data_IF_686055118150
#
_entry.id   IF_686055118150
#
_cell.length_a   1.000
_cell.length_b   1.000
_cell.length_c   1.000
_cell.angle_alpha   90.00
_cell.angle_beta   90.00
_cell.angle_gamma   90.00
#
_symmetry.space_group_name_H-M   'P 1'
#
loop_
_entity.id
_entity.type
_entity.pdbx_description
1 polymer ?
#
# COMPACT_ATOMS: atom_id res chain seq x y z
N UNK A 1 3.10 17.00 44.48
CA UNK A 1 3.15 17.76 43.32
C UNK A 1 3.23 17.65 42.02
N UNK A 2 3.94 15.99 41.59
CA UNK A 2 4.65 15.79 40.40
C UNK A 2 3.57 14.91 39.82
N UNK A 3 2.07 14.65 40.45
CA UNK A 3 1.42 14.15 39.59
C UNK A 3 0.15 15.46 39.21
N UNK A 4 -0.43 15.89 39.91
CA UNK A 4 -1.37 17.47 39.21
C UNK A 4 -0.09 17.79 38.17
N UNK A 5 1.11 18.35 37.39
CA UNK A 5 1.91 18.53 36.73
C UNK A 5 1.60 17.44 35.09
N UNK A 6 1.52 16.39 36.00
CA UNK A 6 1.44 15.34 34.95
C UNK A 6 -0.01 15.59 34.08
N UNK A 7 -0.96 15.26 35.55
CA UNK A 7 -2.47 15.54 34.56
C UNK A 7 -3.03 17.21 33.60
N UNK A 8 -2.34 18.14 34.57
CA UNK A 8 -2.68 19.10 33.30
C UNK A 8 -1.56 19.22 31.79
N UNK A 9 -0.47 18.73 31.58
CA UNK A 9 0.20 18.17 30.34
C UNK A 9 -0.75 17.58 29.97
N UNK A 10 -1.52 16.56 30.81
CA UNK A 10 -2.35 15.75 29.54
C UNK A 10 -3.39 16.36 28.77
N UNK A 11 -3.63 16.82 29.86
CA UNK A 11 -5.30 17.78 29.74
C UNK A 11 -4.90 19.08 28.44
N UNK A 12 -3.87 20.10 28.83
CA UNK A 12 -3.12 20.75 27.18
C UNK A 12 -2.87 19.69 26.63
N UNK A 13 -2.22 18.61 26.78
CA UNK A 13 -2.22 17.88 25.30
C UNK A 13 -3.57 17.31 24.67
N UNK A 14 -4.26 16.90 25.24
CA UNK A 14 -5.75 16.76 25.13
C UNK A 14 -6.88 17.41 24.36
N UNK A 15 -6.78 18.99 24.88
CA UNK A 15 -7.14 20.10 24.68
C UNK A 15 -6.24 20.72 23.26
N UNK A 16 -5.07 20.49 22.78
CA UNK A 16 -4.59 20.95 22.05
C UNK A 16 -4.98 20.12 20.54
N UNK A 17 -4.83 18.41 20.77
CA UNK A 17 -5.12 17.68 19.98
C UNK A 17 -6.41 17.83 19.31
N UNK A 18 -7.82 17.80 20.43
CA UNK A 18 -8.63 18.03 20.27
C UNK A 18 -9.00 19.86 19.51
N UNK A 19 -8.61 20.64 19.62
CA UNK A 19 -8.40 21.53 18.91
C UNK A 19 -8.22 22.06 17.41
N UNK A 20 -6.69 21.19 17.43
CA UNK A 20 -6.83 20.49 15.65
C UNK A 20 -6.82 19.82 15.12
N UNK A 21 -7.83 18.73 15.62
CA UNK A 21 -8.45 17.36 14.87
C UNK A 21 -9.95 18.08 14.88
N UNK A 22 -10.67 19.18 15.55
CA UNK A 22 -12.25 20.10 15.50
C UNK A 22 -11.81 21.30 14.43
N UNK A 23 -10.61 21.62 14.59
CA UNK A 23 -10.34 23.01 13.50
C UNK A 23 -9.90 22.46 11.93
N UNK A 24 -9.86 21.39 12.02
CA UNK A 24 -8.75 21.20 10.34
C UNK A 24 -9.88 19.47 10.09
N UNK A 25 -10.06 19.86 8.82
CA UNK A 25 -10.43 19.15 7.92
C UNK A 25 -10.10 18.67 7.25
N UNK A 26 -9.76 17.42 6.78
CA UNK A 26 -8.93 16.60 5.69
C UNK A 26 -8.86 17.08 4.37
N UNK A 27 -9.85 17.60 3.44
CA UNK A 27 -9.93 18.24 2.82
C UNK A 27 -9.09 19.52 2.03
N UNK A 28 -8.61 19.75 3.27
CA UNK A 28 -7.11 20.58 2.64
C UNK A 28 -6.06 20.06 2.65
N UNK A 29 -5.78 19.08 2.77
CA UNK A 29 -4.77 17.96 3.23
C UNK A 29 -4.27 17.78 1.08
N UNK A 30 -5.57 17.61 0.18
CA UNK A 30 -5.45 17.52 -1.22
C UNK A 30 -6.01 18.90 -1.70
N UNK A 31 -6.22 19.86 -1.34
CA UNK A 31 -6.78 20.93 -1.83
C UNK A 31 -6.06 21.66 -3.38
N UNK A 32 -5.24 21.37 -3.24
CA UNK A 32 -3.97 21.54 -4.72
C UNK A 32 -3.98 20.75 -5.74
N UNK A 33 -4.86 19.44 -5.28
CA UNK A 33 -4.47 18.49 -6.13
C UNK A 33 -5.42 18.28 -7.15
N UNK A 34 -5.04 18.06 -8.37
CA UNK A 34 -5.58 17.61 -9.56
C UNK A 34 -6.76 16.57 -9.19
N UNK A 35 -7.83 16.81 -9.98
CA UNK A 35 -8.88 15.87 -9.93
C UNK A 35 -8.47 14.23 -10.62
N UNK A 36 -9.25 13.18 -9.97
CA UNK A 36 -9.37 12.04 -10.24
C UNK A 36 -9.80 11.72 -11.99
N UNK A 37 -9.58 11.14 -13.22
CA UNK A 37 -10.61 10.41 -13.93
C UNK A 37 -11.13 9.63 -13.77
N UNK A 38 -12.58 9.51 -14.20
CA UNK A 38 -12.90 8.30 -14.49
C UNK A 38 -12.32 6.71 -14.60
N UNK A 39 -11.40 6.70 -15.42
CA UNK A 39 -10.73 5.66 -15.70
C UNK A 39 -9.56 5.07 -14.60
N UNK A 40 -9.14 6.26 -13.84
CA UNK A 40 -8.39 6.58 -12.83
C UNK A 40 -8.78 5.57 -11.57
N UNK A 41 -10.28 5.97 -11.52
CA UNK A 41 -11.23 5.75 -10.08
C UNK A 41 -11.43 4.45 -10.50
N UNK A 42 -12.04 3.92 -11.75
CA UNK A 42 -12.98 2.54 -11.97
C UNK A 42 -12.55 1.19 -11.20
N UNK A 43 -11.21 1.45 -11.14
CA UNK A 43 -10.66 -0.31 -10.51
C UNK A 43 -10.72 0.19 -8.99
N UNK A 44 -11.52 1.50 -8.21
CA UNK A 44 -11.16 1.66 -6.90
C UNK A 44 -12.76 1.23 -6.04
N UNK A 45 -13.59 1.47 -6.82
CA UNK A 45 -14.42 0.55 -6.28
C UNK A 45 -14.37 -1.13 -6.34
N UNK A 46 -14.48 -1.30 -7.35
CA UNK A 46 -13.97 -2.89 -8.05
C UNK A 46 -13.09 -3.42 -7.10
N UNK A 47 -11.97 -3.13 -6.48
CA UNK A 47 -11.05 -3.93 -5.90
C UNK A 47 -11.60 -3.65 -4.47
N UNK A 48 -12.31 -2.80 -4.28
CA UNK A 48 -13.10 -2.67 -2.81
C UNK A 48 -14.07 -3.92 -2.45
N UNK A 49 -14.52 -4.10 -3.38
CA UNK A 49 -15.72 -5.50 -3.17
C UNK A 49 -14.71 -6.60 -3.06
N UNK A 50 -13.90 -7.02 -3.79
CA UNK A 50 -12.65 -8.30 -3.89
C UNK A 50 -12.69 -7.98 -2.43
N UNK A 51 -11.53 -7.00 -2.05
CA UNK A 51 -11.52 -7.38 -0.71
C UNK A 51 -12.76 -7.53 0.33
N UNK A 52 -13.70 -6.73 0.40
CA UNK A 52 -14.72 -6.83 1.03
C UNK A 52 -15.22 -8.53 1.07
N UNK A 53 -15.04 -9.14 -0.04
CA UNK A 53 -15.27 -10.93 -0.48
C UNK A 53 -14.44 -10.89 1.14
N UNK A 54 -13.04 -10.95 1.42
CA UNK A 54 -12.45 -11.46 2.37
C UNK A 54 -13.12 -11.16 3.79
N UNK A 55 -14.02 -10.27 4.32
CA UNK A 55 -14.55 -10.46 5.23
C UNK A 55 -15.83 -10.71 5.37
N UNK A 56 -16.01 -11.97 3.97
CA UNK A 56 -17.37 -12.57 4.67
C UNK A 56 -17.46 -13.66 4.82
N UNK A 57 -17.72 -14.82 5.97
CA UNK A 57 -18.06 -16.28 6.19
C UNK A 57 -18.53 -16.87 4.76
N UNK A 58 -19.46 -16.28 4.27
CA UNK A 58 -20.15 -16.75 3.24
C UNK A 58 -20.57 -15.88 2.05
N UNK A 59 -19.85 -16.27 1.02
CA UNK A 59 -19.96 -15.26 0.18
C UNK A 59 -21.30 -15.71 -1.18
N UNK A 60 -22.55 -16.69 -0.73
CA UNK A 60 -23.64 -16.67 -1.30
C UNK A 60 -24.57 -16.33 -0.43
N UNK A 61 -24.39 -15.90 0.41
CA UNK A 61 -24.85 -15.03 1.85
C UNK A 61 -24.63 -14.20 2.12
N UNK A 62 -23.73 -12.77 1.58
CA UNK A 62 -22.85 -11.71 2.75
C UNK A 62 -24.09 -11.32 3.71
N UNK A 63 -23.31 -10.83 4.83
CA UNK A 63 -23.66 -9.94 5.48
C UNK A 63 -23.68 -8.56 5.20
N UNK A 64 -23.02 -8.38 4.46
CA UNK A 64 -22.81 -6.66 4.01
C UNK A 64 -22.18 -6.85 2.84
N UNK A 65 -23.10 -6.54 1.72
CA UNK A 65 -23.10 -6.42 0.49
C UNK A 65 -23.54 -4.84 0.75
N UNK A 66 -22.26 -4.32 -0.70
CA UNK A 66 -22.31 -3.05 -1.33
C UNK A 66 -23.75 -2.53 -1.92
N UNK A 67 -23.97 -1.89 -2.66
CA UNK A 67 -25.21 -1.27 -3.51
C UNK A 67 -24.92 -1.84 -4.88
N UNK A 68 -26.38 -2.58 -4.82
CA UNK A 68 -26.03 -3.28 -6.00
C UNK A 68 -25.02 -4.20 -5.78
N UNK A 69 -24.64 -5.16 -4.89
CA UNK A 69 -24.03 -6.57 -4.63
C UNK A 69 -22.79 -6.44 -4.87
N UNK A 70 -21.60 -7.17 -4.71
CA UNK A 70 -20.18 -7.52 -4.98
C UNK A 70 -20.10 -7.68 -6.24
N UNK A 71 -20.81 -7.59 -7.22
CA UNK A 71 -20.74 -7.62 -8.58
C UNK A 71 -19.61 -8.89 -8.88
N UNK A 72 -19.38 -9.17 -8.28
CA UNK A 72 -18.07 -10.59 -8.57
C UNK A 72 -18.58 -11.57 -9.22
N UNK A 73 -17.96 -12.44 -10.36
CA UNK A 73 -18.07 -13.48 -10.71
C UNK A 73 -17.74 -14.82 -9.85
N UNK A 74 -19.11 -15.75 -8.80
CA UNK A 74 -18.44 -16.31 -8.23
C UNK A 74 -17.30 -17.70 -8.58
N UNK A 75 -17.61 -17.98 -10.00
CA UNK A 75 -16.79 -18.73 -10.61
C UNK A 75 -15.03 -18.39 -10.99
N UNK A 76 -15.03 -17.12 -10.73
CA UNK A 76 -13.75 -16.38 -10.41
C UNK A 76 -12.65 -16.50 -8.90
N UNK A 77 -13.26 -16.61 -8.03
CA UNK A 77 -12.82 -17.17 -6.72
C UNK A 77 -11.97 -18.50 -6.90
N UNK A 78 -10.94 -18.38 -6.67
CA UNK A 78 -9.46 -20.04 -7.16
C UNK A 78 -9.63 -20.20 -5.30
N UNK A 79 -9.52 -19.04 -4.54
CA UNK A 79 -9.04 -19.55 -3.55
C UNK A 79 -9.42 -18.30 -2.03
N UNK A 80 -9.84 -19.04 -1.27
CA UNK A 80 -9.91 -18.32 0.23
C UNK A 80 -9.48 -19.05 1.42
N UNK A 81 -8.82 -18.05 2.04
CA UNK A 81 -7.82 -18.90 3.45
C UNK A 81 -8.41 -18.27 4.64
N UNK A 82 -9.20 -18.44 5.45
CA UNK A 82 -9.57 -17.76 6.63
C UNK A 82 -8.53 -18.24 7.31
N UNK A 83 -8.69 -17.75 9.12
CA UNK A 83 -7.70 -17.68 10.05
C UNK A 83 -7.24 -19.30 10.78
N UNK A 84 -8.29 -19.92 10.34
CA UNK A 84 -7.78 -20.98 10.68
C UNK A 84 -6.92 -21.82 9.69
N UNK A 85 -6.73 -21.54 8.50
CA UNK A 85 -5.85 -22.13 7.45
C UNK A 85 -4.16 -21.41 7.60
N UNK A 86 -4.17 -20.53 8.75
CA UNK A 86 -3.28 -19.50 8.50
C UNK A 86 -2.48 -20.27 9.80
N UNK A 87 -1.22 -21.14 9.98
CA UNK A 87 -0.87 -21.11 10.59
C UNK A 87 0.34 -20.30 11.51
N UNK A 88 0.14 -19.93 12.65
CA UNK A 88 0.68 -19.07 13.45
C UNK A 88 0.12 -17.90 13.99
N UNK A 89 -0.87 -17.64 12.90
CA UNK A 89 -1.65 -16.57 12.56
C UNK A 89 -0.32 -14.98 11.79
N UNK A 90 0.25 -15.71 11.08
CA UNK A 90 1.44 -14.85 10.36
C UNK A 90 1.21 -13.84 9.39
N UNK A 91 -0.07 -13.79 9.24
CA UNK A 91 -0.86 -13.34 8.31
C UNK A 91 -2.39 -13.06 8.38
N UNK A 92 -3.02 -11.65 7.64
CA UNK A 92 -4.75 -12.22 7.98
C UNK A 92 -4.93 -13.08 6.89
N UNK A 93 -6.39 -13.15 6.64
CA UNK A 93 -7.48 -13.97 5.50
C UNK A 93 -6.91 -12.89 4.55
N UNK A 94 -7.25 -13.93 3.50
CA UNK A 94 -6.88 -13.25 2.03
C UNK A 94 -7.89 -14.47 1.30
N UNK A 95 -7.85 -14.02 0.10
CA UNK A 95 -8.67 -14.17 -0.97
C UNK A 95 -8.05 -14.08 -2.69
N UNK A 96 -7.63 -15.21 -3.39
CA UNK A 96 -7.25 -15.29 -5.03
C UNK A 96 -8.43 -15.53 -5.75
N UNK A 97 -8.91 -14.49 -6.29
CA UNK A 97 -9.84 -14.30 -7.68
C UNK A 97 -9.11 -14.36 -8.61
N UNK A 98 -9.34 -14.39 -9.68
CA UNK A 98 -9.55 -14.33 -11.16
C UNK A 98 -11.03 -13.19 -11.71
N UNK A 99 -10.43 -12.34 -12.06
CA UNK A 99 -11.59 -11.01 -12.89
C UNK A 99 -11.50 -10.77 -13.95
N UNK A 100 -12.36 -12.12 -14.63
CA UNK A 100 -11.84 -12.14 -16.27
C UNK A 100 -12.84 -10.91 -16.90
N UNK A 101 -13.22 -10.41 -16.39
CA UNK A 101 -13.64 -8.99 -17.37
C UNK A 101 -12.92 -8.20 -17.14
N UNK A 102 -11.77 -7.85 -16.10
CA UNK A 102 -10.95 -7.00 -16.26
C UNK A 102 -9.98 -7.35 -16.90
N UNK A 103 -9.81 -8.49 -16.65
CA UNK A 103 -8.36 -9.39 -17.15
C UNK A 103 -6.81 -9.00 -15.84
N UNK A 104 -7.70 -9.84 -14.54
CA UNK A 104 -7.01 -9.29 -13.33
C UNK A 104 -7.18 -10.56 -12.91
N UNK A 105 -5.64 -11.06 -12.28
CA UNK A 105 -5.25 -11.91 -10.87
C UNK A 105 -5.48 -11.27 -9.88
N UNK A 106 -6.27 -11.22 -9.10
CA UNK A 106 -6.63 -10.53 -7.64
C UNK A 106 -6.02 -11.66 -6.26
N UNK A 107 -4.88 -11.56 -5.88
CA UNK A 107 -4.36 -11.59 -4.49
C UNK A 107 -4.98 -10.24 -3.46
N UNK A 108 -6.56 -10.30 -2.79
CA UNK A 108 -7.01 -9.74 -2.06
C UNK A 108 -6.49 -9.95 -0.45
N UNK A 109 -6.20 -8.78 0.46
CA UNK A 109 -5.89 -9.20 1.81
C UNK A 109 -6.97 -8.69 2.53
N UNK A 110 -7.40 -9.33 3.98
CA UNK A 110 -7.96 -8.14 4.75
C UNK A 110 -6.79 -7.78 5.65
N UNK A 111 -8.06 -6.29 6.50
CA UNK A 111 -7.54 -5.46 7.33
C UNK A 111 -7.21 -6.24 9.07
N UNK A 112 -7.00 -5.75 9.53
CA UNK A 112 -6.82 -6.33 11.12
C UNK A 112 -8.66 -6.35 11.84
N UNK A 113 -8.67 -7.51 12.19
CA UNK A 113 -10.11 -8.05 13.04
C UNK A 113 -9.51 -7.50 14.35
N UNK A 114 -10.19 -6.86 15.36
CA UNK A 114 -10.20 -6.60 16.54
C UNK A 114 -10.39 -7.17 17.61
N UNK A 115 -10.59 -8.63 17.20
CA UNK A 115 -11.24 -9.66 18.47
C UNK A 115 -9.36 -10.61 17.93
N UNK A 116 -9.00 -10.19 17.43
CA UNK A 116 -7.75 -11.74 16.78
C UNK A 116 -6.58 -11.03 17.02
N UNK A 117 -5.97 -11.64 18.07
CA UNK A 117 -4.39 -11.58 18.85
C UNK A 117 -3.26 -11.33 17.32
N UNK A 118 -3.74 -12.11 16.88
CA UNK A 118 -2.76 -12.53 15.79
C UNK A 118 -2.39 -11.44 14.86
N UNK A 119 -3.43 -10.26 14.76
CA UNK A 119 -3.00 -9.46 13.75
C UNK A 119 -2.73 -8.39 14.58
N UNK A 120 -2.99 -8.32 15.78
CA UNK A 120 -1.73 -7.21 16.60
C UNK A 120 -0.51 -7.19 16.71
N UNK A 121 -0.43 -9.08 16.46
CA UNK A 121 0.86 -9.25 16.43
C UNK A 121 1.79 -8.76 15.43
N UNK A 122 1.26 -9.12 13.95
CA UNK A 122 1.55 -8.11 12.73
C UNK A 122 1.73 -6.46 12.87
N UNK A 123 0.54 -6.15 13.65
CA UNK A 123 0.51 -4.50 13.53
C UNK A 123 1.69 -4.21 14.19
N UNK A 124 2.10 -4.56 15.59
CA UNK A 124 2.64 -4.18 16.34
C UNK A 124 4.42 -4.69 16.43
N UNK A 125 4.49 -5.75 15.53
CA UNK A 125 6.05 -6.47 15.50
C UNK A 125 6.65 -5.33 14.62
N UNK A 126 6.63 -4.38 15.01
CA UNK A 126 7.99 -3.24 14.39
C UNK A 126 8.18 -1.85 15.52
N UNK A 127 9.32 -1.18 14.85
CA UNK A 127 10.41 -0.50 15.80
C UNK A 127 10.90 0.54 14.73
N UNK A 128 10.79 1.86 15.17
CA UNK A 128 11.24 2.82 14.27
C UNK A 128 12.86 2.80 13.33
N UNK A 129 12.42 2.61 12.39
CA UNK A 129 14.04 2.10 11.54
C UNK A 129 14.74 0.94 11.71
N UNK A 130 13.82 -0.23 12.14
CA UNK A 130 13.87 -1.52 12.46
C UNK A 130 14.16 -2.52 11.36
N UNK A 131 13.37 -2.13 10.44
CA UNK A 131 13.59 -3.01 8.84
C UNK A 131 14.09 -1.89 7.40
N UNK A 132 15.31 -1.98 7.34
CA UNK A 132 15.58 -1.39 6.05
C UNK A 132 15.17 -2.52 4.64
N UNK A 133 14.76 -1.57 3.40
CA UNK A 133 14.10 -2.84 2.88
C UNK A 133 14.14 -1.58 1.45
N UNK A 134 15.08 -2.74 0.49
CA UNK A 134 15.41 -1.40 -1.31
C UNK A 134 16.14 -0.40 -0.76
N UNK A 135 16.36 0.14 -0.25
CA UNK A 135 17.55 1.51 0.35
C UNK A 135 16.06 2.35 1.00
N UNK A 136 15.33 1.98 1.69
CA UNK A 136 14.33 2.65 2.36
C UNK A 136 14.01 2.04 3.61
N UNK A 137 13.04 2.20 4.57
CA UNK A 137 12.37 1.76 5.63
C UNK A 137 10.90 1.29 5.47
N UNK A 138 10.49 0.46 5.86
CA UNK A 138 9.31 -0.36 5.98
C UNK A 138 9.23 -0.84 7.30
N UNK A 139 7.68 -1.75 7.72
CA UNK A 139 7.10 -2.13 8.71
C UNK A 139 7.75 -3.62 9.05
N UNK A 140 8.15 -3.73 9.88
CA UNK A 140 8.57 -5.25 10.00
C UNK A 140 7.77 -6.03 9.90
N UNK A 141 6.29 -6.03 10.82
CA UNK A 141 5.46 -7.57 10.68
C UNK A 141 5.09 -7.63 9.08
N UNK A 142 4.24 -6.17 8.93
CA UNK A 142 3.94 -6.42 7.34
C UNK A 142 4.68 -7.11 6.46
N UNK A 143 6.37 -6.83 6.35
CA UNK A 143 7.20 -6.95 5.14
C UNK A 143 7.16 -8.49 5.65
N UNK A 144 7.35 -9.27 6.89
CA UNK A 144 7.03 -10.76 7.36
C UNK A 144 6.01 -11.45 6.57
N UNK A 145 4.70 -10.91 6.70
CA UNK A 145 3.65 -11.11 6.22
C UNK A 145 3.04 -11.14 5.13
N UNK A 146 4.01 -10.47 4.56
CA UNK A 146 4.24 -9.99 2.65
C UNK A 146 4.99 -11.25 2.58
N UNK A 147 6.00 -11.70 2.75
CA UNK A 147 7.41 -12.81 2.40
C UNK A 147 6.68 -13.85 2.22
N UNK A 148 5.75 -14.24 3.24
CA UNK A 148 4.91 -15.50 4.19
C UNK A 148 3.73 -15.86 2.90
N UNK A 149 3.23 -14.77 2.52
CA UNK A 149 2.29 -15.25 2.03
C UNK A 149 2.51 -15.15 0.45
N UNK A 150 4.00 -14.57 -0.16
CA UNK A 150 4.28 -14.88 -1.14
C UNK A 150 5.21 -16.71 -1.35
N UNK A 151 5.76 -16.64 -0.39
CA UNK A 151 6.06 -17.99 -0.02
C UNK A 151 5.46 -19.34 -0.44
N UNK A 152 4.14 -18.70 0.28
CA UNK A 152 2.61 -19.41 -0.02
C UNK A 152 1.87 -19.55 -1.18
N UNK A 153 1.92 -18.39 -1.62
CA UNK A 153 0.94 -18.24 -2.80
C UNK A 153 1.35 -18.18 -4.16
N UNK A 154 3.20 -17.68 -4.14
CA UNK A 154 3.50 -16.95 -5.41
C UNK A 154 3.37 -18.30 -6.78
N UNK A 155 3.48 -19.55 -6.41
CA UNK A 155 3.49 -20.36 -7.68
C UNK A 155 2.13 -20.51 -8.18
N UNK A 156 0.82 -20.63 -6.91
CA UNK A 156 -0.59 -20.53 -7.85
C UNK A 156 -0.52 -19.30 -8.45
N UNK A 157 -0.21 -18.31 -8.11
CA UNK A 157 -0.03 -16.92 -8.40
C UNK A 157 0.45 -16.96 -10.48
N UNK A 158 1.64 -17.10 -10.48
CA UNK A 158 2.48 -17.73 -11.56
C UNK A 158 1.48 -18.35 -12.41
N UNK A 159 1.31 -19.59 -12.06
CA UNK A 159 0.47 -20.77 -13.09
C UNK A 159 -0.95 -20.06 -13.51
N UNK A 160 -1.71 -19.46 -12.37
CA UNK A 160 -3.10 -18.81 -12.91
C UNK A 160 -2.66 -17.54 -14.15
N UNK A 161 -1.55 -16.71 -13.61
CA UNK A 161 -1.21 -15.86 -15.11
C UNK A 161 -0.71 -16.35 -16.05
N UNK A 162 0.42 -17.27 -15.98
CA UNK A 162 0.58 -18.40 -17.46
C UNK A 162 -0.33 -18.79 -18.00
N UNK A 163 -1.57 -19.80 -17.56
CA UNK A 163 -2.54 -19.99 -17.66
C UNK A 163 -3.53 -19.56 -18.37
N UNK A 164 -3.94 -18.01 -18.04
CA UNK A 164 -4.66 -16.92 -18.26
C UNK A 164 -4.58 -16.15 -19.50
N UNK A 165 -2.71 -16.25 -19.78
CA UNK A 165 -2.49 -15.64 -20.50
C UNK A 165 -1.39 -13.80 -20.32
N UNK A 166 -0.68 -13.92 -20.76
CA UNK A 166 -0.09 -12.30 -20.74
C UNK A 166 -0.80 -10.95 -20.79
N UNK A 167 -2.07 -10.99 -21.12
CA UNK A 167 -3.41 -10.24 -21.02
C UNK A 167 -3.20 -9.63 -19.97
N UNK A 168 -3.38 -10.55 -19.10
CA UNK A 168 -3.88 -10.70 -17.52
C UNK A 168 -2.51 -9.89 -16.65
N UNK A 169 -3.53 -8.60 -15.75
CA UNK A 169 -2.64 -8.25 -14.71
C UNK A 169 -2.70 -8.99 -13.78
N UNK A 170 -1.46 -8.70 -12.80
CA UNK A 170 -1.17 -9.39 -11.41
C UNK A 170 -1.18 -7.99 -10.51
N UNK A 171 -2.50 -7.89 -9.70
CA UNK A 171 -3.14 -7.58 -8.79
C UNK A 171 -3.22 -7.87 -7.29
N UNK A 172 -2.29 -6.89 -6.06
CA UNK A 172 -2.34 -6.98 -4.86
C UNK A 172 -3.12 -5.58 -4.31
N UNK A 173 -3.94 -6.75 -3.68
CA UNK A 173 -5.29 -5.66 -3.26
C UNK A 173 -4.97 -5.96 -1.13
N UNK A 174 -5.43 -5.06 -0.33
CA UNK A 174 -5.67 -4.61 0.92
C UNK A 174 -6.33 -3.75 1.12
N UNK A 175 -6.83 -3.96 2.71
CA UNK A 175 -7.41 -2.75 2.96
C UNK A 175 -6.86 -2.65 4.66
N UNK A 176 -6.51 -1.35 5.22
CA UNK A 176 -6.36 -1.12 6.58
C UNK A 176 -4.52 -1.82 6.68
N UNK A 177 -4.71 -2.73 7.57
CA UNK A 177 -3.24 -3.70 7.67
C UNK A 177 -3.04 -4.33 6.68
N UNK A 178 -4.05 -5.09 5.89
CA UNK A 178 -4.03 -6.12 4.35
C UNK A 178 -2.89 -5.12 3.03
N UNK A 179 -3.40 -3.66 3.39
CA UNK A 179 -3.30 -2.93 1.89
C UNK A 179 -1.38 -2.89 2.63
N UNK A 180 -0.88 -2.92 3.61
CA UNK A 180 0.71 -2.77 3.80
C UNK A 180 1.16 -4.00 3.54
N UNK A 181 0.99 -4.98 3.60
CA UNK A 181 1.12 -6.53 2.97
C UNK A 181 0.84 -6.28 1.56
N UNK A 182 -0.63 -5.85 1.09
CA UNK A 182 -0.26 -5.82 -0.54
C UNK A 182 0.74 -4.82 -0.93
N UNK A 183 0.88 -3.27 -0.48
CA UNK A 183 1.80 -3.19 -0.96
C UNK A 183 3.24 -3.58 -0.64
N UNK A 184 3.83 -4.49 0.33
CA UNK A 184 4.78 -4.26 0.38
C UNK A 184 5.38 -6.08 -0.75
N UNK A 185 4.42 -6.88 -0.89
CA UNK A 185 4.14 -8.01 -1.87
C UNK A 185 4.53 -7.17 -3.31
N UNK A 186 3.88 -6.42 -3.61
CA UNK A 186 4.24 -5.57 -4.57
C UNK A 186 5.56 -5.39 -5.14
N UNK A 187 6.34 -4.37 -3.84
CA UNK A 187 6.96 -4.43 -3.90
C UNK A 187 8.77 -5.38 -4.09
N UNK A 188 7.71 -6.56 -3.88
CA UNK A 188 9.33 -7.87 -3.89
C UNK A 188 8.77 -8.19 -5.15
N UNK A 189 7.48 -8.16 -5.57
CA UNK A 189 7.38 -9.08 -6.86
C UNK A 189 8.00 -8.06 -8.17
N UNK A 190 8.07 -6.75 -7.80
CA UNK A 190 8.68 -5.59 -9.21
C UNK A 190 10.00 -5.99 -8.84
N UNK A 191 10.74 -6.00 -8.25
CA UNK A 191 12.03 -5.76 -7.81
C UNK A 191 12.45 -7.34 -8.67
N UNK A 192 11.70 -8.26 -8.30
CA UNK A 192 12.42 -9.87 -8.85
C UNK A 192 10.69 -10.62 -9.84
N UNK A 193 10.77 -10.23 -10.85
CA UNK A 193 9.75 -10.10 -11.74
C UNK A 193 10.49 -11.56 -12.86
N UNK A 194 11.91 -11.54 -12.83
CA UNK A 194 12.20 -13.04 -13.19
C UNK A 194 11.90 -13.95 -13.24
N UNK A 195 11.60 -14.35 -11.23
CA UNK A 195 10.83 -15.13 -10.27
C UNK A 195 9.57 -15.12 -10.69
N UNK A 196 8.99 -14.51 -11.49
CA UNK A 196 7.61 -14.56 -11.66
C UNK A 196 7.28 -14.59 -13.16
N UNK A 197 7.80 -15.71 -13.44
CA UNK A 197 7.62 -15.42 -15.29
C UNK A 197 7.50 -14.08 -15.91
N UNK A 198 9.14 -13.44 -15.49
CA UNK A 198 9.71 -12.36 -16.56
C UNK A 198 8.01 -10.91 -16.25
N UNK A 199 6.94 -11.44 -15.39
CA UNK A 199 6.15 -10.19 -15.88
C UNK A 199 6.48 -8.93 -15.72
N UNK A 200 5.83 -8.14 -16.99
CA UNK A 200 5.84 -7.09 -16.92
C UNK A 200 5.82 -5.87 -16.10
N UNK A 201 6.51 -4.65 -15.30
CA UNK A 201 6.06 -4.17 -14.36
C UNK A 201 4.84 -3.36 -14.56
N UNK A 202 4.58 -3.02 -16.11
CA UNK A 202 3.82 -2.50 -16.79
C UNK A 202 2.08 -3.03 -16.37
N UNK A 203 2.01 -4.39 -15.94
CA UNK A 203 0.95 -5.57 -15.68
C UNK A 203 0.88 -5.73 -14.05
N UNK A 204 1.87 -5.21 -13.41
CA UNK A 204 1.63 -5.52 -12.18
C UNK A 204 1.24 -4.11 -11.07
N UNK A 205 0.05 -4.47 -10.60
CA UNK A 205 -0.44 -3.12 -9.63
C UNK A 205 -1.13 -3.86 -8.36
N UNK A 206 -0.63 -2.33 -7.66
CA UNK A 206 -1.75 -2.79 -6.33
C UNK A 206 -2.27 -1.55 -5.79
N UNK A 207 -3.83 -2.11 -4.98
CA UNK A 207 -4.73 -1.25 -4.84
C UNK A 207 -4.35 -1.35 -3.27
N UNK A 208 -3.89 -0.11 -2.59
CA UNK A 208 -4.02 0.15 -0.58
C UNK A 208 -5.34 0.73 -0.34
N UNK A 209 -6.36 0.08 0.50
CA UNK A 209 -7.15 1.05 0.33
C UNK A 209 -7.07 1.57 2.08
N UNK A 210 -7.95 2.85 2.08
CA UNK A 210 -7.71 3.31 3.41
C UNK A 210 -5.72 2.50 4.33
N UNK A 211 -4.45 2.53 3.90
CA UNK A 211 -3.60 1.95 3.83
C UNK A 211 -2.99 2.76 5.35
N UNK A 212 -2.14 1.16 5.70
CA UNK A 212 -1.26 1.13 6.97
C UNK A 212 0.04 1.90 6.47
N UNK A 213 0.32 2.85 7.27
CA UNK A 213 2.21 3.51 7.14
C UNK A 213 2.82 2.49 7.36
N UNK A 214 3.19 1.81 5.87
CA UNK A 214 4.25 1.16 5.82
C UNK A 214 5.43 0.71 5.05
N UNK A 215 5.94 1.96 4.33
CA UNK A 215 7.34 2.22 4.09
C UNK A 215 7.37 3.80 4.00
N UNK A 216 8.91 4.56 4.39
CA UNK A 216 9.45 5.70 3.94
C UNK A 216 9.11 6.01 2.66
N UNK A 217 9.10 7.66 2.62
CA UNK A 217 8.71 8.38 1.58
C UNK A 217 9.02 7.87 0.35
N UNK A 218 10.71 7.82 0.32
CA UNK A 218 11.57 7.22 -0.70
C UNK A 218 10.95 6.04 -1.65
N UNK A 219 10.57 4.72 -0.88
CA UNK A 219 9.46 3.80 -1.09
C UNK A 219 8.24 4.02 -1.48
N UNK A 220 7.69 4.91 -0.95
CA UNK A 220 6.27 5.61 -1.29
C UNK A 220 6.22 6.16 -2.78
N UNK A 221 7.17 6.70 -3.14
CA UNK A 221 7.56 7.93 -4.43
C UNK A 221 7.74 6.73 -5.38
N UNK A 222 9.15 5.96 -4.80
CA UNK A 222 9.69 5.23 -5.79
C UNK A 222 8.55 4.00 -6.58
N UNK A 223 7.51 3.49 -5.91
CA UNK A 223 6.69 2.57 -6.38
C UNK A 223 5.33 3.38 -6.55
N UNK A 224 5.19 4.96 -6.84
CA UNK A 224 4.02 4.77 -7.11
C UNK A 224 3.17 5.13 -8.63
N UNK A 225 3.93 4.61 -9.60
CA UNK A 225 3.78 4.13 -10.75
C UNK A 225 3.29 2.83 -10.85
N UNK A 226 3.05 1.76 -9.66
CA UNK A 226 2.40 0.43 -9.55
C UNK A 226 1.44 0.72 -8.18
N UNK A 227 2.10 1.35 -7.25
CA UNK A 227 1.40 1.40 -6.02
C UNK A 227 0.24 2.50 -6.12
N UNK A 228 -1.82 2.12 -5.81
CA UNK A 228 -2.60 3.15 -5.85
C UNK A 228 -3.37 3.12 -4.45
N UNK A 229 -2.99 4.12 -3.87
CA UNK A 229 -3.64 4.16 -2.10
C UNK A 229 -4.96 4.88 -2.27
N UNK A 230 -6.19 4.13 -1.90
CA UNK A 230 -7.18 5.08 -1.77
C UNK A 230 -7.43 5.34 -0.19
N UNK A 231 -8.43 6.31 -0.18
CA UNK A 231 -8.09 6.81 1.43
C UNK A 231 -9.80 7.74 1.27
N UNK A 232 -10.68 7.55 2.13
CA UNK A 232 -11.84 8.48 2.12
C UNK A 232 -11.21 9.49 3.39
N UNK A 233 -11.91 10.58 3.54
CA UNK A 233 -11.67 11.98 4.19
C UNK A 233 -12.53 11.28 5.97
N UNK A 234 -11.34 11.59 6.49
CA UNK A 234 -12.29 11.25 7.89
C UNK A 234 -12.39 12.76 8.26
N UNK A 235 -14.27 12.38 9.29
CA UNK A 235 -14.80 13.18 9.52
C UNK A 235 -14.60 13.44 11.53
N UNK A 236 -14.10 14.32 12.00
CA UNK A 236 -14.09 14.64 13.32
C UNK A 236 -15.69 14.21 14.26
N UNK A 237 -17.02 13.92 13.37
CA UNK A 237 -17.84 13.12 13.94
C UNK A 237 -17.91 11.60 14.35
N UNK A 238 -16.86 11.05 13.73
CA UNK A 238 -16.84 9.64 13.64
C UNK A 238 -16.03 8.83 14.99
N UNK A 239 -15.83 9.67 16.36
CA UNK A 239 -15.74 9.51 17.59
C UNK A 239 -15.97 8.37 18.17
N UNK A 240 -17.00 8.04 17.62
CA UNK A 240 -18.01 6.86 18.32
C UNK A 240 -17.40 5.48 18.67
N UNK A 241 -15.99 5.35 18.02
CA UNK A 241 -16.20 3.64 17.97
C UNK A 241 -14.07 3.66 17.84
N UNK A 242 -13.44 3.64 18.98
CA UNK A 242 -12.78 3.23 20.01
C UNK A 242 -12.01 3.20 21.21
N UNK A 243 -11.72 2.66 22.21
CA UNK A 243 -11.48 2.67 23.86
C UNK A 243 -9.78 3.37 23.30
N UNK A 244 -9.38 4.61 23.96
CA UNK A 244 -8.20 5.38 24.43
C UNK A 244 -7.05 4.49 24.21
N UNK A 245 -6.40 3.59 23.52
CA UNK A 245 -4.94 3.03 23.18
C UNK A 245 -4.40 3.74 22.39
N UNK A 246 -5.31 4.30 21.06
CA UNK A 246 -4.75 5.05 19.81
C UNK A 246 -4.43 6.62 20.72
N UNK A 247 -5.16 7.01 21.47
CA UNK A 247 -4.98 8.18 21.78
C UNK A 247 -3.99 8.60 22.45
N UNK A 248 -2.73 7.42 23.26
CA UNK A 248 -1.61 8.11 23.82
C UNK A 248 -0.51 7.61 22.64
N UNK A 249 -0.82 6.58 21.63
CA UNK A 249 -0.08 6.78 20.38
C UNK A 249 -0.24 8.44 19.14
N UNK A 250 -1.52 8.59 19.19
CA UNK A 250 -2.12 9.72 18.56
C UNK A 250 -1.87 11.50 19.33
N UNK A 251 -1.74 11.20 20.45
CA UNK A 251 -1.01 12.41 21.33
C UNK A 251 0.30 12.33 21.49
N UNK A 252 1.36 11.47 21.36
CA UNK A 252 2.64 11.88 21.33
C UNK A 252 3.25 11.97 20.09
N UNK A 253 2.83 11.41 18.83
CA UNK A 253 2.77 12.28 17.71
C UNK A 253 2.38 13.53 17.74
N UNK A 254 1.31 14.50 18.14
CA UNK A 254 0.59 15.72 18.02
C UNK A 254 1.97 16.76 18.84
N UNK A 255 2.90 16.40 19.88
CA UNK A 255 3.78 16.87 20.55
C UNK A 255 5.14 17.20 19.56
N UNK A 256 5.57 16.36 18.55
CA UNK A 256 6.43 16.33 17.70
C UNK A 256 6.26 17.38 17.07
N UNK A 257 7.08 18.04 16.68
CA UNK A 257 7.32 19.35 15.73
C UNK A 257 7.24 18.41 14.15
N UNK A 258 6.46 19.58 13.42
CA UNK A 258 5.85 19.18 11.65
C UNK A 258 7.90 18.75 11.44
N UNK A 259 8.24 19.85 11.30
CA UNK A 259 9.48 19.66 10.68
C UNK A 259 11.00 18.55 11.37
N UNK A 260 10.11 18.64 12.54
CA UNK A 260 11.42 17.20 13.21
C UNK A 260 10.77 15.95 12.58
N UNK A 261 9.47 15.69 12.43
CA UNK A 261 9.05 14.71 11.85
C UNK A 261 9.36 14.47 10.41
N UNK A 262 8.90 15.77 9.67
CA UNK A 262 9.84 15.90 8.23
C UNK A 262 11.01 15.00 8.18
N UNK A 263 11.94 15.26 8.72
CA UNK A 263 13.87 14.85 8.57
C UNK A 263 13.91 13.74 9.10
N UNK A 264 12.97 12.91 9.21
CA UNK A 264 13.56 11.36 10.00
C UNK A 264 13.19 10.75 8.65
N UNK A 265 14.44 9.99 8.19
CA UNK A 265 14.04 8.63 6.81
C UNK A 265 13.44 7.95 7.69
N UNK A 266 13.17 7.18 8.94
CA UNK A 266 12.54 6.16 9.48
C UNK A 266 11.12 6.38 9.71
N UNK A 267 10.47 7.15 9.29
CA UNK A 267 8.88 7.35 9.23
C UNK A 267 8.51 6.69 7.57
N UNK A 268 7.39 5.89 8.65
CA UNK A 268 6.75 5.40 7.19
C UNK A 268 5.50 6.59 7.01
N UNK A 269 5.00 6.06 5.90
CA UNK A 269 4.23 6.84 5.07
C UNK A 269 3.19 5.81 4.23
N UNK A 270 1.52 6.25 3.79
CA UNK A 270 0.84 6.04 3.29
C UNK A 270 1.83 5.40 1.91
N UNK A 271 1.88 4.37 0.86
CA UNK A 271 2.11 3.45 -0.09
C UNK A 271 1.80 4.00 -1.39
N UNK A 272 3.00 4.94 -2.27
CA UNK A 272 2.65 4.99 -4.11
C UNK A 272 1.71 6.24 -3.90
N UNK A 273 0.99 6.01 -5.16
CA UNK A 273 0.47 7.29 -5.95
C UNK A 273 -1.01 7.32 -4.73
N UNK A 274 -1.83 8.42 -4.24
CA UNK A 274 -2.75 8.64 -3.06
C UNK A 274 -3.96 9.09 -4.02
N UNK A 275 -5.05 8.48 -4.12
CA UNK A 275 -6.71 8.91 -4.47
C UNK A 275 -7.58 9.41 -2.87
N UNK A 276 -7.72 10.65 -3.33
CA UNK A 276 -8.56 11.10 -2.25
C UNK A 276 -9.61 11.34 -2.76
N UNK A 277 -10.87 10.37 -1.85
CA UNK A 277 -12.08 10.82 -1.57
C UNK A 277 -12.71 11.64 -0.47
N UNK A 278 -12.95 13.29 -1.39
CA UNK A 278 -13.39 14.53 -0.14
C UNK A 278 -14.95 14.24 -0.47
N UNK A 279 -15.75 14.14 0.43
CA UNK A 279 -17.25 13.81 0.70
C UNK A 279 -17.79 15.13 1.97
N UNK A 280 -16.59 15.88 2.23
CA UNK A 280 -17.09 17.18 3.15
C UNK A 280 -16.48 18.29 3.33
N UNK A 281 -16.98 19.44 3.36
CA UNK A 281 -16.28 20.90 4.04
C UNK A 281 -16.57 21.38 5.17
N UNK A 282 -15.75 22.16 5.21
CA UNK A 282 -15.68 22.70 6.90
C UNK A 282 -16.38 23.61 7.42
N UNK A 283 -17.40 23.15 8.61
CA UNK A 283 -17.80 23.57 9.14
C UNK A 283 -19.66 23.46 8.43
N UNK A 284 -19.69 22.45 7.69
CA UNK A 284 -20.98 22.02 7.36
C UNK A 284 -21.72 20.75 7.01
N UNK A 285 -22.68 20.51 8.21
CA UNK A 285 -23.12 18.74 8.66
C UNK A 285 -24.04 18.63 7.22
N UNK A 286 -23.63 18.67 6.17
CA UNK A 286 -24.37 18.38 4.40
C UNK A 286 -23.24 17.68 4.15
N UNK A 287 -23.83 15.99 3.51
CA UNK A 287 -22.08 15.70 2.77
C UNK A 287 -22.60 16.14 1.39
N UNK A 288 -21.59 16.47 0.43
CA UNK A 288 -21.64 16.34 -1.01
C UNK A 288 -21.49 15.45 -1.70
N UNK A 289 -21.60 15.67 -2.81
CA UNK A 289 -21.45 14.50 -4.24
C UNK A 289 -19.84 14.31 -3.84
N UNK A 290 -19.18 13.23 -3.71
CA UNK A 290 -17.70 13.15 -3.96
C UNK A 290 -17.01 13.18 -4.56
N UNK A 291 -16.20 14.07 -4.27
CA UNK A 291 -15.43 14.38 -5.40
C UNK A 291 -13.66 13.89 -4.96
N UNK A 292 -12.97 13.77 -6.04
CA UNK A 292 -11.94 12.58 -5.70
C UNK A 292 -10.43 13.32 -6.61
N UNK A 293 -9.50 13.20 -5.48
CA UNK A 293 -8.32 14.29 -5.97
C UNK A 293 -6.89 13.12 -5.66
N UNK A 294 -6.29 13.40 -6.70
CA UNK A 294 -5.25 12.13 -7.08
C UNK A 294 -3.46 13.29 -7.45
N UNK A 295 -2.50 12.69 -6.10
CA UNK A 295 -1.25 12.89 -6.23
C UNK A 295 -0.10 12.22 -6.03
N UNK A 296 1.05 12.09 -5.81
CA UNK A 296 2.34 12.04 -5.14
C UNK A 296 2.65 12.26 -4.04
N UNK A 297 2.39 12.49 -3.43
CA UNK A 297 2.90 13.47 -1.79
C UNK A 297 3.82 13.68 -1.64
N UNK A 298 4.96 14.36 -2.29
CA UNK A 298 6.42 14.84 -2.04
C UNK A 298 6.29 16.26 -1.15
N UNK A 299 5.27 16.94 -1.37
CA UNK A 299 5.61 18.00 -0.43
C UNK A 299 4.32 18.14 0.45
N UNK A 300 4.30 18.96 1.89
CA UNK A 300 3.40 19.01 2.74
C UNK A 300 2.94 17.61 3.27
N UNK A 301 3.07 16.59 2.52
CA UNK A 301 3.33 15.24 3.27
C UNK A 301 1.91 14.30 4.01
N UNK A 302 0.90 15.00 3.55
CA UNK A 302 -0.31 14.24 3.79
C UNK A 302 -0.58 13.49 5.15
N UNK A 303 -0.02 14.40 6.13
CA UNK A 303 -0.08 13.57 7.85
C UNK A 303 -0.71 13.85 8.63
N UNK A 304 -2.00 14.81 8.20
CA UNK A 304 -2.84 15.50 8.66
C UNK A 304 -4.05 14.14 8.09
N UNK A 305 -4.59 13.56 7.25
CA UNK A 305 -5.42 12.50 6.99
C UNK A 305 -4.91 11.58 8.46
N UNK A 306 -5.20 11.94 9.34
CA UNK A 306 -5.84 11.35 10.54
C UNK A 306 -6.64 9.83 9.50
N UNK A 307 -6.32 8.86 9.84
CA UNK A 307 -7.19 7.37 9.74
C UNK A 307 -8.38 7.49 10.64
N UNK A 308 -9.74 8.07 9.59
CA UNK A 308 -10.49 7.84 11.24
C UNK A 308 -10.55 6.78 11.92
N UNK A 309 -10.81 6.26 13.23
CA UNK A 309 -11.25 5.15 14.02
C UNK A 309 -12.12 4.68 12.94
N UNK A 310 -13.10 5.04 12.11
CA UNK A 310 -14.33 4.50 11.46
C UNK A 310 -12.84 3.47 10.79
N UNK A 311 -11.92 4.19 10.06
CA UNK A 311 -11.33 3.17 9.36
C UNK A 311 -10.24 1.63 9.96
N UNK A 312 -10.70 1.49 10.95
CA UNK A 312 -10.41 0.40 11.74
C UNK A 312 -11.88 -0.58 11.95
N UNK A 313 -12.54 -0.41 11.88
CA UNK A 313 -14.11 -1.15 11.48
C UNK A 313 -13.94 -1.92 10.53
N UNK A 314 -14.34 -3.03 10.37
CA UNK A 314 -15.02 -4.11 9.32
C UNK A 314 -15.73 -3.13 8.22
N UNK A 315 -16.33 -2.17 8.50
CA UNK A 315 -17.21 -1.07 8.02
C UNK A 315 -16.48 -0.80 6.80
N UNK A 316 -15.69 0.00 7.19
CA UNK A 316 -15.09 1.50 7.02
C UNK A 316 -14.98 1.42 5.14
N UNK A 317 -14.79 -0.18 4.88
CA UNK A 317 -14.08 -0.28 3.40
C UNK A 317 -15.44 0.10 2.59
N UNK A 318 -16.67 -0.60 3.20
CA UNK A 318 -17.88 -0.43 2.32
C UNK A 318 -18.18 1.06 2.46
N UNK A 319 -18.19 1.94 3.52
CA UNK A 319 -17.98 3.26 2.82
C UNK A 319 -16.96 3.98 1.82
N UNK A 320 -15.66 3.41 1.59
CA UNK A 320 -15.10 3.33 0.51
C UNK A 320 -15.37 3.25 -0.67
N UNK A 321 -15.80 2.06 -0.53
CA UNK A 321 -16.55 1.44 -1.98
C UNK A 321 -17.77 2.33 -2.20
N UNK A 322 -18.53 2.72 -1.41
CA UNK A 322 -19.78 3.08 -1.49
C UNK A 322 -19.45 4.91 -2.26
N UNK A 323 -18.76 5.69 -1.81
CA UNK A 323 -18.13 7.11 -1.99
C UNK A 323 -17.14 6.81 -3.30
N UNK A 324 -16.15 6.02 -3.50
CA UNK A 324 -15.79 6.05 -4.68
C UNK A 324 -16.51 5.35 -5.56
N UNK A 325 -17.96 4.57 -5.89
CA UNK A 325 -18.68 4.29 -6.98
C UNK A 325 -19.58 5.14 -7.38
N UNK A 326 -20.06 6.14 -5.94
CA UNK A 326 -20.67 7.44 -6.37
C UNK A 326 -19.61 8.82 -7.33
N UNK A 327 -18.44 8.41 -6.88
CA UNK A 327 -17.78 9.77 -7.52
C UNK A 327 -17.41 8.97 -8.78
N UNK A 328 -17.09 7.62 -9.13
CA UNK A 328 -17.24 7.22 -10.54
C UNK A 328 -18.00 7.55 -11.31
N UNK A 329 -19.68 7.07 -10.45
CA UNK A 329 -21.05 7.24 -11.38
C UNK A 329 -21.06 9.07 -12.15
N UNK A 330 -20.77 9.65 -10.99
CA UNK A 330 -20.88 11.21 -11.22
C UNK A 330 -19.71 11.36 -12.39
N UNK A 331 -18.44 11.31 -12.50
CA UNK A 331 -17.23 11.25 -13.37
C UNK A 331 -18.00 11.08 -14.79
N UNK A 332 -18.38 9.56 -14.61
CA UNK A 332 -19.01 9.32 -16.17
C UNK A 332 -20.14 9.80 -16.51
N UNK A 333 -20.83 10.55 -16.11
CA UNK A 333 -22.18 10.97 -16.48
C UNK A 333 -21.99 12.70 -17.18
N UNK A 334 -20.34 13.39 -16.35
CA UNK A 334 -19.45 14.23 -16.75
C UNK A 334 -19.03 14.03 -17.78
N UNK A 335 -18.23 12.94 -18.05
CA UNK A 335 -17.17 13.10 -19.13
C UNK A 335 -17.77 12.38 -20.55
N UNK A 336 -17.73 13.23 -22.13
CA UNK A 336 -17.82 12.23 -22.72
C UNK A 336 -17.62 10.70 -22.50
N UNK A 337 -18.96 9.78 -22.74
CA UNK A 337 -19.58 8.39 -22.83
C UNK A 337 -18.13 7.52 -23.73
N UNK A 338 -17.22 8.82 -24.50
CA UNK A 338 -16.10 7.57 -25.54
C UNK A 338 -15.06 9.00 -25.27
N UNK A 339 -14.48 9.11 -24.42
CA UNK A 339 -12.57 10.14 -24.45
C UNK A 339 -12.42 9.39 -25.90
N UNK A 340 -11.68 10.31 -27.17
CA UNK A 340 -11.25 10.06 -27.55
C UNK A 340 -9.68 9.06 -26.82
N UNK A 341 -8.63 8.45 -27.80
CA UNK A 341 -7.74 7.43 -27.26
C UNK A 341 -6.95 7.93 -27.28
N UNK A 342 -6.63 9.93 -27.92
CA UNK A 342 -5.81 10.67 -27.45
C UNK A 342 -5.92 11.17 -26.50
N UNK A 343 -7.26 11.62 -25.83
CA UNK A 343 -7.22 12.30 -24.41
C UNK A 343 -6.74 10.80 -22.94
N UNK A 344 -7.13 9.89 -23.51
CA UNK A 344 -6.43 8.32 -22.71
C UNK A 344 -4.87 8.22 -22.83
N UNK A 345 -4.42 8.63 -23.77
CA UNK A 345 -2.90 8.70 -23.80
C UNK A 345 -2.21 9.42 -23.53
N UNK A 346 -2.49 10.97 -23.58
CA UNK A 346 -2.47 11.85 -22.95
C UNK A 346 -2.29 11.99 -21.63
N UNK A 347 -3.64 11.40 -20.80
CA UNK A 347 -3.11 11.37 -19.17
C UNK A 347 -2.52 10.11 -18.69
N UNK A 348 -2.30 9.41 -19.68
CA UNK A 348 -1.55 8.43 -19.20
C UNK A 348 0.39 8.86 -18.97
N UNK A 349 0.50 9.76 -20.19
CA UNK A 349 1.49 10.53 -20.47
C UNK A 349 2.50 11.26 -19.12
N UNK A 350 1.03 12.18 -18.66
CA UNK A 350 0.73 13.09 -17.65
C UNK A 350 0.98 12.25 -16.65
N UNK A 351 0.71 11.44 -16.07
CA UNK A 351 0.97 10.67 -15.55
C UNK A 351 2.17 10.08 -14.80
N UNK A 352 2.97 9.48 -16.33
CA UNK A 352 4.62 9.27 -16.24
C UNK A 352 5.08 10.41 -15.51
N UNK A 353 5.05 11.88 -16.05
CA UNK A 353 5.71 13.15 -15.67
C UNK A 353 5.38 13.92 -14.64
N UNK A 354 4.38 13.44 -13.66
CA UNK A 354 3.92 13.46 -12.67
C UNK A 354 4.93 12.55 -11.15
N UNK A 355 4.86 11.09 -12.08
CA UNK A 355 5.87 10.36 -10.96
C UNK A 355 7.49 10.86 -11.33
N UNK A 356 7.87 11.24 -12.62
CA UNK A 356 9.06 11.65 -12.90
C UNK A 356 9.51 13.09 -12.15
N UNK A 357 8.44 14.17 -11.88
CA UNK A 357 8.65 15.28 -11.53
C UNK A 357 8.59 14.84 -9.84
N UNK A 358 7.82 14.04 -9.20
CA UNK A 358 7.89 13.29 -7.97
C UNK A 358 9.24 12.75 -7.67
N UNK A 359 9.99 11.83 -8.10
CA UNK A 359 11.30 11.35 -8.24
C UNK A 359 12.19 12.87 -7.60
N UNK A 360 11.95 13.75 -9.29
CA UNK A 360 13.41 14.84 -9.03
C UNK A 360 12.90 15.63 -7.53
N UNK A 361 11.67 15.72 -7.54
CA UNK A 361 11.40 16.52 -5.88
C UNK A 361 11.88 15.88 -5.01
N UNK A 362 11.66 14.63 -4.68
CA UNK A 362 12.25 13.91 -3.58
C UNK A 362 13.43 13.70 -3.47
N UNK A 363 14.61 13.65 -4.31
CA UNK A 363 15.92 14.23 -4.50
C UNK A 363 16.46 15.30 -4.26
N UNK A 364 15.83 16.52 -4.33
CA UNK A 364 15.77 17.53 -3.47
C UNK A 364 15.49 18.00 -2.22
N UNK A 365 14.58 17.40 -1.67
CA UNK A 365 14.28 17.78 -0.33
C UNK A 365 15.20 16.28 0.62
N UNK A 366 16.47 15.70 0.25
CA UNK A 366 17.74 14.94 0.63
C UNK A 366 16.57 14.12 1.06
N UNK A 367 15.46 13.32 0.38
CA UNK A 367 14.71 11.92 0.78
C UNK A 367 16.04 10.94 0.64
N UNK A 368 16.98 10.20 1.90
CA UNK A 368 18.10 9.15 1.49
C UNK A 368 17.38 8.66 0.27
N UNK A 369 18.71 8.22 0.08
CA UNK A 369 18.61 6.68 -1.30
C UNK A 369 18.23 6.98 -1.86
N UNK A 370 17.26 8.35 -2.68
CA UNK A 370 16.32 8.63 -3.92
C UNK A 370 17.28 8.54 -5.45
N UNK A 371 18.71 8.78 -5.17
CA UNK A 371 19.67 8.67 -6.01
C UNK A 371 19.57 7.70 -7.30
N UNK A 372 19.33 6.03 -6.76
CA UNK A 372 20.31 5.25 -7.31
C UNK A 372 19.13 4.59 -8.66
N UNK A 373 18.03 5.06 -8.56
CA UNK A 373 17.35 4.88 -10.09
C UNK A 373 17.04 5.23 -11.72
N UNK A 374 17.48 6.62 -11.65
CA UNK A 374 17.85 6.99 -12.74
C UNK A 374 18.67 6.66 -13.94
N UNK A 375 19.21 6.04 -13.79
CA UNK A 375 20.24 4.80 -15.22
C UNK A 375 20.38 3.49 -14.50
N UNK A 376 19.60 2.65 -15.48
CA UNK A 376 19.82 1.44 -15.24
C UNK A 376 18.66 0.97 -16.35
N UNK A 377 18.75 1.25 -17.27
CA UNK A 377 18.19 0.33 -18.90
C UNK A 377 19.77 -0.20 -19.04
N UNK A 378 19.43 -1.98 -18.59
CA UNK A 378 20.28 -3.08 -19.70
C UNK A 378 20.35 -2.46 -20.93
N UNK A 379 21.51 -1.80 -21.31
CA UNK A 379 22.08 -2.02 -22.51
C UNK A 379 22.28 -2.81 -23.28
N UNK A 380 22.22 -3.62 -24.38
CA UNK A 380 22.21 -4.45 -25.26
C UNK A 380 24.01 -3.81 -25.42
N UNK A 381 24.42 -5.32 -25.09
CA UNK A 381 26.47 -4.88 -25.98
C UNK A 381 25.89 -6.32 -26.71
N UNK A 382 25.89 -5.84 -27.68
CA UNK A 382 26.33 -7.09 -29.22
C UNK A 382 27.74 -6.88 -29.10
N UNK A 383 28.54 -8.31 -28.73
CA UNK A 383 29.42 -8.83 -29.38
C UNK A 383 29.86 -9.70 -29.50
N UNK A 384 30.45 -9.55 -30.78
CA UNK A 384 30.83 -11.39 -31.40
C UNK A 384 31.80 -11.94 -30.64
N UNK A 385 31.94 -13.61 -30.58
CA UNK A 385 33.06 -14.41 -30.77
C UNK A 385 34.52 -13.87 -30.69
N UNK A 386 35.93 -15.32 -30.20
CA UNK A 386 35.51 -16.57 -30.52
C UNK A 386 35.77 -17.65 -29.72
N UNK A 387 35.34 -18.52 -29.19
CA UNK A 387 35.23 -20.07 -29.36
C UNK A 387 37.24 -20.65 -29.14
N UNK A 388 36.46 -21.55 -27.88
CA UNK A 388 37.39 -22.27 -27.58
C UNK A 388 36.84 -23.71 -26.82
N UNK A 389 36.73 -24.92 -27.43
CA UNK A 389 35.83 -25.53 -26.78
C UNK A 389 36.38 -26.84 -25.60
N UNK A 390 36.20 -27.57 -25.16
CA UNK A 390 36.35 -28.73 -24.51
C UNK A 390 34.87 -29.51 -24.45
N UNK A 391 35.18 -30.88 -25.04
CA UNK A 391 33.72 -31.67 -25.08
C UNK A 391 34.05 -32.45 -23.59
N UNK A 392 32.90 -32.39 -22.78
CA UNK A 392 33.09 -33.30 -21.42
C UNK A 392 31.54 -33.87 -21.48
N UNK A 393 30.91 -34.98 -22.34
CA UNK A 393 29.53 -35.99 -21.59
C UNK A 393 29.78 -36.32 -21.01
N UNK A 394 28.34 -35.87 -19.89
CA UNK A 394 28.56 -36.96 -18.50
C UNK A 394 26.85 -36.96 -18.10
N UNK A 395 26.25 -37.74 -18.65
CA UNK A 395 25.22 -38.47 -18.40
C UNK A 395 24.55 -38.43 -16.91
N UNK A 396 23.82 -37.40 -16.56
CA UNK A 396 23.21 -38.06 -15.30
C UNK A 396 21.69 -37.50 -15.04
N UNK A 397 21.33 -38.32 -15.34
CA UNK A 397 19.63 -38.82 -14.88
C UNK A 397 19.70 -37.72 -13.37
N UNK A 398 18.87 -36.73 -13.27
CA UNK A 398 18.68 -35.78 -12.36
C UNK A 398 16.83 -35.29 -12.28
N UNK A 399 16.25 -36.27 -12.07
CA UNK A 399 14.93 -35.59 -11.99
C UNK A 399 14.44 -34.01 -11.66
N UNK A 400 13.76 -33.69 -12.29
CA UNK A 400 13.67 -32.02 -11.81
C UNK A 400 12.95 -32.02 -10.71
N UNK A 401 13.04 -31.86 -10.01
CA UNK A 401 12.45 -31.14 -8.16
C UNK A 401 12.04 -29.57 -8.96
N UNK A 402 10.83 -29.73 -9.25
CA UNK A 402 10.27 -28.20 -9.18
C UNK A 402 11.09 -27.21 -7.81
N UNK A 403 12.08 -26.50 -8.59
CA UNK A 403 12.17 -25.53 -7.36
C UNK A 403 11.80 -24.46 -7.03
N UNK A 404 10.68 -24.52 -5.69
CA UNK A 404 9.87 -23.60 -5.07
C UNK A 404 11.12 -22.65 -4.92
N UNK A 405 10.65 -21.37 -5.49
CA UNK A 405 11.34 -20.15 -5.30
C UNK A 405 11.04 -19.63 -3.77
N UNK A 406 12.28 -19.36 -2.97
CA UNK A 406 12.44 -18.83 -1.49
C UNK A 406 12.37 -17.70 -1.54
N UNK A 407 11.14 -17.33 -0.96
CA UNK A 407 11.36 -15.23 -1.40
C UNK A 407 11.84 -14.92 0.03
N UNK A 408 12.54 -15.80 1.32
CA UNK A 408 12.90 -15.14 2.03
C UNK A 408 14.59 -14.43 1.51
N UNK A 409 14.91 -15.79 0.39
CA UNK A 409 16.66 -15.27 0.03
C UNK A 409 16.61 -14.07 -0.75
N UNK A 410 15.11 -14.04 -2.00
CA UNK A 410 15.25 -12.67 -2.48
C UNK A 410 14.77 -11.70 -1.45
N UNK A 411 14.09 -11.28 -0.61
CA UNK A 411 13.88 -10.57 0.33
C UNK A 411 15.30 -10.01 1.07
N UNK A 412 15.79 -10.77 1.43
CA UNK A 412 17.42 -10.33 2.26
C UNK A 412 17.82 -9.99 0.96
N UNK A 413 17.82 -9.72 0.03
CA UNK A 413 18.97 -9.53 -1.42
C UNK A 413 18.72 -7.91 -1.34
N UNK A 414 17.20 -7.13 -1.07
CA UNK A 414 16.86 -6.40 -0.79
C UNK A 414 17.24 -5.33 0.74
N UNK A 415 17.53 -5.94 1.36
CA UNK A 415 18.66 -5.91 2.68
C UNK A 415 19.46 -5.08 2.07
N UNK A 416 19.91 -3.61 2.61
CA UNK A 416 21.27 -3.12 2.61
C UNK A 416 22.26 -3.43 3.41
N UNK A 417 23.17 -4.59 2.75
CA UNK A 417 24.52 -5.14 3.08
C UNK A 417 25.54 -4.16 3.05
N UNK A 418 26.34 -3.21 4.58
CA UNK A 418 27.37 -2.82 4.41
C UNK A 418 28.70 -3.64 3.76
N UNK A 419 29.75 -3.28 3.16
CA UNK A 419 30.72 -4.35 2.67
C UNK A 419 31.67 -5.31 3.78
N UNK A 420 30.93 -5.04 4.82
CA UNK A 420 31.23 -5.92 6.02
C UNK A 420 30.15 -6.80 6.63
N UNK A 421 28.81 -7.32 5.97
CA UNK A 421 28.00 -7.64 5.62
C UNK A 421 27.03 -7.54 7.24
N UNK A 422 27.23 -6.54 8.10
CA UNK A 422 26.45 -5.70 9.38
C UNK A 422 25.36 -5.06 8.98
N UNK A 423 24.18 -5.43 9.73
CA UNK A 423 23.09 -4.17 9.62
C UNK A 423 23.29 -3.33 10.44
N UNK A 424 23.65 -1.93 10.32
CA UNK A 424 24.35 -1.26 11.11
C UNK A 424 22.77 -0.31 12.04
N UNK A 425 22.68 0.03 13.10
CA UNK A 425 22.45 1.03 13.78
C UNK A 425 23.89 1.26 14.42
N UNK A 426 23.06 2.54 14.00
CA UNK A 426 24.64 3.44 14.33
C UNK A 426 24.35 3.92 15.91
N UNK A 427 24.75 3.33 16.91
CA UNK A 427 24.01 3.50 18.30
C UNK A 427 25.73 4.71 18.43
N UNK A 428 24.84 5.86 19.21
CA UNK A 428 25.09 6.86 20.08
C UNK A 428 25.94 8.33 19.41
N UNK A 429 25.50 9.59 19.85
CA UNK A 429 26.32 10.39 19.90
C UNK A 429 25.75 11.11 21.60
N UNK A 430 26.90 10.67 22.97
CA UNK A 430 27.03 11.41 23.89
C UNK A 430 28.40 12.38 23.86
N UNK A 431 27.76 13.36 24.20
CA UNK A 431 28.98 14.26 24.98
C UNK A 431 29.79 14.68 24.02
N UNK A 432 30.45 15.99 23.95
CA UNK A 432 31.75 16.47 23.94
C UNK A 432 31.52 17.66 24.49
N UNK A 433 31.96 17.39 25.82
CA UNK A 433 32.39 18.64 26.24
C UNK A 433 33.30 19.54 26.27
N UNK A 434 33.60 20.76 25.47
CA UNK A 434 34.42 21.53 25.58
C UNK A 434 34.60 23.10 25.92
#
# INVERSE_FOLDING_TARGET
MAAAGLEWLLCLGCSRWAWKRLAYVGAYDSAAWPQATAEELEPASRVCRVVLAVYQDDLANPTYAPAGGYRMDSSGVVKRVPYDQIPDGRCPPYLIYVDREHKEVVLAVRGLNLVRDSDYKVLLDNRLGQQMFDGGFVHHGLLRAATWLLNREADTLLDLWLELGSEYKLVFAGHSLGSGIAALMTIIVVNHRDQFGGIPRSQIRCYAIAPARCMSLNLAVKYADVINSVILQASVTDLDSLPCFLCLVCMRDTFIPEKRKLKDPRRLYAPGRIYHIVERKFCRCVRYPPEVRTAIPVDGRFEHIVLSCSTTSDHAIVWIEREAQKALDLLKDTEPKTAPPEQKMSRKLSLEQEHKNALERAVTLYVPQAVVAATGDHSEVTGAAPSQGQEGATSSNGSKSSCRTNWDELVDKLFTRNESGNLDLKKDMNTVDG
#
